data_IF_562411497884
#
_entry.id   IF_562411497884
#
_cell.length_a   1.000
_cell.length_b   1.000
_cell.length_c   1.000
_cell.angle_alpha   90.00
_cell.angle_beta   90.00
_cell.angle_gamma   90.00
#
_symmetry.space_group_name_H-M   'P 1'
#
loop_
_entity.id
_entity.type
_entity.pdbx_description
1 polymer ?
#
# COMPACT_ATOMS: atom_id res chain seq x y z
N UNK A 1 16.01 -12.62 18.61
CA UNK A 1 16.63 -11.84 17.08
C UNK A 1 16.25 -10.62 17.36
N UNK A 2 17.02 -9.61 17.07
CA UNK A 2 17.25 -8.15 16.19
C UNK A 2 16.78 -8.67 15.36
N UNK A 3 15.32 -7.87 14.87
CA UNK A 3 14.83 -6.94 13.80
C UNK A 3 15.68 -6.50 12.46
N UNK A 4 16.22 -7.05 11.63
CA UNK A 4 17.19 -6.31 10.82
C UNK A 4 16.25 -4.75 10.25
N UNK A 5 15.01 -5.40 10.41
CA UNK A 5 14.67 -3.30 9.54
C UNK A 5 14.18 -2.66 10.82
N UNK A 6 14.50 -2.60 12.02
CA UNK A 6 14.64 -1.93 12.96
C UNK A 6 13.22 -2.01 14.06
N UNK A 7 12.53 -3.38 13.57
CA UNK A 7 11.45 -3.09 14.17
C UNK A 7 10.93 -3.56 15.70
N UNK A 8 10.31 -3.51 16.53
CA UNK A 8 10.30 -4.13 18.01
C UNK A 8 8.65 -4.56 18.18
N UNK A 9 8.49 -5.45 19.35
CA UNK A 9 7.47 -6.17 19.59
C UNK A 9 6.78 -4.49 20.55
N UNK A 10 7.60 -4.02 21.18
CA UNK A 10 6.83 -2.86 21.64
C UNK A 10 5.70 -1.90 21.00
N UNK A 11 6.27 -1.94 19.55
CA UNK A 11 4.95 -1.07 18.28
C UNK A 11 3.96 -2.00 18.17
N UNK A 12 4.17 -3.20 18.10
CA UNK A 12 2.94 -4.09 17.86
C UNK A 12 2.15 -4.53 19.30
N UNK A 13 2.46 -4.15 20.91
CA UNK A 13 2.16 -4.26 21.50
C UNK A 13 1.18 -3.13 21.74
N UNK A 14 1.95 -1.82 21.86
CA UNK A 14 1.48 0.01 22.06
C UNK A 14 0.07 -0.36 20.80
N UNK A 15 0.34 -1.18 19.82
CA UNK A 15 -0.74 -1.32 18.81
C UNK A 15 -2.09 -1.91 19.10
N UNK A 16 -1.57 -3.12 19.49
CA UNK A 16 -2.94 -4.32 20.29
C UNK A 16 -3.77 -3.38 21.76
N UNK A 17 -2.69 -2.67 22.18
CA UNK A 17 -3.40 -2.25 23.77
C UNK A 17 -4.41 -0.96 23.12
N UNK A 18 -4.08 0.08 22.05
CA UNK A 18 -4.98 1.06 21.61
C UNK A 18 -6.09 0.59 20.62
N UNK A 19 -5.62 -0.86 19.92
CA UNK A 19 -6.67 -1.20 19.01
C UNK A 19 -7.19 -2.71 19.40
N UNK A 20 -8.24 -3.01 20.84
CA UNK A 20 -8.35 -4.19 21.20
C UNK A 20 -9.66 -4.72 20.12
N UNK A 21 -10.36 -3.90 19.42
CA UNK A 21 -11.19 -4.15 18.14
C UNK A 21 -10.85 -5.23 16.75
N UNK A 22 -9.49 -4.88 16.55
CA UNK A 22 -8.79 -5.29 15.37
C UNK A 22 -8.58 -7.13 15.45
N UNK A 23 -9.73 -7.87 14.55
CA UNK A 23 -9.10 -8.89 14.73
C UNK A 23 -8.35 -10.01 13.47
N UNK A 24 -7.82 -8.72 12.75
CA UNK A 24 -6.56 -9.88 11.49
C UNK A 24 -5.86 -8.15 11.03
N UNK A 25 -4.92 -9.11 10.77
CA UNK A 25 -3.76 -7.58 9.66
C UNK A 25 -3.48 -8.79 8.79
N UNK A 26 -3.45 -7.49 7.77
CA UNK A 26 -2.46 -7.94 6.16
C UNK A 26 -1.80 -6.95 6.48
N UNK A 27 -0.42 -8.31 6.49
CA UNK A 27 1.26 -7.91 6.45
C UNK A 27 1.47 -7.81 4.61
N UNK A 28 2.04 -6.74 4.22
CA UNK A 28 2.18 -6.65 2.70
C UNK A 28 3.53 -6.33 2.19
N UNK A 29 4.14 -7.33 1.85
CA UNK A 29 4.98 -6.54 0.86
C UNK A 29 4.88 -5.94 -0.55
N UNK A 30 5.43 -4.82 -1.39
CA UNK A 30 5.68 -4.41 -2.66
C UNK A 30 6.24 -5.17 -3.26
N UNK A 31 5.74 -5.89 -4.76
CA UNK A 31 6.78 -6.00 -5.49
C UNK A 31 7.09 -4.91 -6.36
N UNK A 32 7.61 -6.20 -7.71
CA UNK A 32 8.63 -4.61 -8.59
C UNK A 32 7.52 -3.88 -9.79
N UNK A 33 6.37 -4.71 -9.11
CA UNK A 33 5.44 -4.05 -10.24
C UNK A 33 4.54 -3.11 -9.44
N UNK A 34 4.93 -2.84 -8.22
CA UNK A 34 4.00 -1.75 -7.18
C UNK A 34 2.63 -2.89 -6.53
N UNK A 35 2.71 -4.03 -6.82
CA UNK A 35 1.25 -4.78 -6.19
C UNK A 35 1.56 -5.17 -4.38
N UNK A 36 0.86 -4.94 -4.07
CA UNK A 36 0.66 -5.34 -2.81
C UNK A 36 0.73 -7.02 -2.88
N UNK A 37 1.33 -7.73 -2.26
CA UNK A 37 1.88 -9.36 -2.10
C UNK A 37 1.69 -9.81 -0.42
N UNK A 38 1.10 -10.73 -0.09
CA UNK A 38 1.44 -10.82 1.30
C UNK A 38 0.20 -11.94 1.67
N UNK A 39 0.14 -11.81 3.37
CA UNK A 39 -0.98 -12.75 3.69
C UNK A 39 -1.94 -11.95 4.88
N UNK A 40 -3.30 -12.52 5.04
CA UNK A 40 -3.93 -11.85 5.97
C UNK A 40 -3.27 -12.92 7.11
N UNK A 41 -2.87 -12.31 8.51
CA UNK A 41 -2.93 -12.86 9.37
C UNK A 41 -4.16 -12.82 10.85
N UNK A 42 -3.96 -13.47 12.30
CA UNK A 42 -4.72 -13.24 13.21
C UNK A 42 -4.02 -12.52 14.01
N UNK A 43 -4.94 -12.01 14.71
CA UNK A 43 -4.64 -10.88 16.03
C UNK A 43 -3.32 -11.57 16.49
N UNK A 44 -3.56 -12.89 17.25
CA UNK A 44 -3.01 -13.55 18.00
C UNK A 44 -1.14 -13.63 17.38
N UNK A 45 -1.15 -13.70 15.71
CA UNK A 45 -0.09 -13.80 15.14
C UNK A 45 1.11 -12.88 15.35
N UNK A 46 0.44 -11.45 15.60
CA UNK A 46 0.63 -10.42 14.70
C UNK A 46 2.12 -9.91 16.08
N UNK A 47 2.72 -9.96 17.32
CA UNK A 47 3.40 -10.38 18.09
C UNK A 47 4.45 -11.30 18.05
N UNK A 48 4.32 -12.31 17.53
CA UNK A 48 5.10 -13.47 16.89
C UNK A 48 6.13 -12.85 15.67
N UNK A 49 5.10 -11.77 15.01
CA UNK A 49 5.65 -11.49 13.48
C UNK A 49 6.68 -10.75 14.29
N UNK A 50 6.50 -9.55 14.79
CA UNK A 50 7.85 -8.90 15.18
C UNK A 50 8.82 -9.16 16.07
N UNK A 51 8.33 -10.40 16.51
CA UNK A 51 9.74 -10.95 17.72
C UNK A 51 10.23 -11.89 16.95
N UNK A 52 9.97 -12.33 15.83
CA UNK A 52 10.82 -13.28 14.74
C UNK A 52 10.31 -13.25 13.40
N UNK A 53 10.03 -12.44 12.87
CA UNK A 53 9.74 -12.65 11.82
C UNK A 53 8.97 -13.09 11.13
N UNK A 54 8.18 -13.27 9.66
CA UNK A 54 7.35 -14.39 8.53
C UNK A 54 7.90 -14.80 7.68
N UNK A 55 7.90 -16.11 7.98
CA UNK A 55 8.63 -17.05 6.48
C UNK A 55 8.04 -16.80 5.37
N UNK A 56 8.03 -16.48 4.19
CA UNK A 56 7.12 -16.22 2.61
C UNK A 56 8.15 -16.96 1.86
N UNK A 57 7.57 -17.46 0.85
CA UNK A 57 8.39 -17.96 -0.19
C UNK A 57 9.73 -16.97 -1.12
N UNK A 58 10.44 -16.51 -1.34
CA UNK A 58 11.57 -15.71 -2.32
C UNK A 58 10.49 -15.82 -3.66
N UNK A 59 9.94 -16.25 -4.41
CA UNK A 59 9.02 -15.92 -5.68
C UNK A 59 7.75 -14.81 -5.07
N UNK A 60 7.80 -14.67 -4.60
CA UNK A 60 7.04 -13.30 -4.20
C UNK A 60 7.31 -12.12 -4.56
N UNK A 61 8.75 -11.95 -5.11
CA UNK A 61 9.06 -10.50 -5.26
C UNK A 61 9.41 -10.74 -7.06
N UNK A 62 9.28 -12.52 -7.24
CA UNK A 62 9.69 -12.21 -8.89
C UNK A 62 8.37 -12.83 -9.71
N UNK A 63 7.23 -12.08 -9.28
CA UNK A 63 5.56 -12.58 -9.67
C UNK A 63 5.92 -11.19 -11.15
N UNK A 64 4.72 -11.72 -12.16
CA UNK A 64 4.69 -10.50 -13.12
C UNK A 64 3.41 -10.16 -12.58
N UNK A 65 2.70 -8.88 -13.88
CA UNK A 65 1.50 -8.03 -12.83
C UNK A 65 0.07 -8.89 -12.90
N UNK A 66 0.37 -10.10 -13.26
CA UNK A 66 -0.91 -10.86 -13.07
C UNK A 66 -0.83 -11.47 -11.80
N UNK A 67 0.47 -12.01 -10.98
CA UNK A 67 0.81 -13.00 -10.27
C UNK A 67 1.17 -14.10 -10.33
N UNK A 68 1.66 -14.37 -11.63
CA UNK A 68 2.52 -15.62 -12.19
C UNK A 68 3.95 -15.52 -11.88
N UNK A 69 4.48 -16.39 -11.82
CA UNK A 69 5.87 -17.04 -11.38
C UNK A 69 6.70 -16.61 -12.74
N UNK A 70 7.73 -15.61 -12.89
CA UNK A 70 8.80 -15.62 -13.56
C UNK A 70 9.89 -16.19 -13.36
N UNK A 71 9.97 -17.18 -14.46
CA UNK A 71 11.29 -18.38 -14.91
C UNK A 71 12.61 -17.74 -14.78
N UNK A 72 12.99 -16.32 -15.27
CA UNK A 72 13.94 -15.22 -15.69
C UNK A 72 14.53 -14.73 -14.29
N UNK A 73 13.45 -14.91 -13.26
CA UNK A 73 14.24 -14.20 -12.32
C UNK A 73 15.38 -15.40 -11.26
N UNK A 74 14.88 -16.36 -11.89
CA UNK A 74 15.60 -17.47 -11.07
C UNK A 74 15.24 -17.40 -9.40
N UNK A 75 13.84 -17.19 -9.23
CA UNK A 75 13.58 -16.96 -8.03
C UNK A 75 12.76 -18.22 -7.33
N UNK A 76 12.27 -18.97 -8.28
CA UNK A 76 11.37 -19.96 -8.33
C UNK A 76 12.55 -21.84 -8.58
N UNK A 77 12.67 -22.13 -9.74
CA UNK A 77 13.59 -23.36 -9.70
C UNK A 77 14.94 -23.13 -9.53
N UNK A 78 15.72 -22.37 -9.46
CA UNK A 78 17.35 -22.15 -9.02
C UNK A 78 17.28 -22.12 -7.63
N UNK A 79 16.27 -21.29 -6.62
CA UNK A 79 16.47 -21.47 -5.50
C UNK A 79 15.71 -22.46 -4.72
N UNK A 80 15.02 -22.96 -5.32
CA UNK A 80 14.01 -23.96 -5.36
C UNK A 80 12.98 -23.63 -4.19
N UNK A 81 12.38 -21.69 -4.16
CA UNK A 81 11.22 -21.55 -4.10
C UNK A 81 11.56 -21.17 -2.13
N UNK A 82 12.57 -21.12 -1.82
CA UNK A 82 12.92 -21.32 -0.14
C UNK A 82 12.34 -20.03 0.48
N UNK A 83 11.63 -20.60 1.25
CA UNK A 83 11.14 -19.09 1.94
C UNK A 83 12.29 -18.39 3.05
N UNK A 84 12.10 -17.51 2.70
CA UNK A 84 12.75 -16.28 2.84
C UNK A 84 12.12 -15.11 4.47
N UNK A 85 12.68 -14.72 5.56
CA UNK A 85 11.81 -14.14 6.23
C UNK A 85 11.59 -12.47 6.32
N UNK A 86 10.15 -12.40 6.21
CA UNK A 86 10.01 -10.79 5.88
C UNK A 86 9.82 -10.22 7.66
N UNK A 87 10.04 -8.90 7.58
CA UNK A 87 10.08 -8.34 8.88
C UNK A 87 8.97 -7.22 8.69
N UNK A 88 8.37 -6.73 9.57
CA UNK A 88 7.76 -5.42 9.85
C UNK A 88 8.26 -4.43 9.57
N UNK A 89 8.07 -3.37 8.89
CA UNK A 89 8.93 -1.71 9.16
C UNK A 89 8.12 -1.14 10.05
N UNK A 90 9.56 -0.77 10.85
CA UNK A 90 8.52 0.45 11.66
C UNK A 90 8.01 1.69 11.51
N UNK A 91 7.10 1.93 12.16
CA UNK A 91 5.85 2.95 12.34
C UNK A 91 4.99 2.79 11.27
N UNK A 92 4.71 1.67 10.41
CA UNK A 92 3.76 1.29 9.75
C UNK A 92 2.62 0.81 9.94
N UNK A 93 2.49 0.01 10.99
CA UNK A 93 1.70 -0.36 11.66
C UNK A 93 0.19 0.58 11.88
N UNK A 94 -0.83 -0.06 11.05
CA UNK A 94 -1.89 1.15 11.40
C UNK A 94 -3.26 0.21 10.85
N UNK A 95 -4.26 0.81 11.49
CA UNK A 95 -5.55 0.29 11.24
C UNK A 95 -6.40 0.77 9.54
N UNK A 96 -7.06 -0.15 9.30
CA UNK A 96 -7.26 -0.19 7.90
C UNK A 96 -8.95 0.51 8.12
N UNK A 97 -9.05 1.43 7.36
CA UNK A 97 -10.38 2.88 7.15
C UNK A 97 -11.32 1.60 6.49
N UNK A 98 -12.84 1.37 7.03
CA UNK A 98 -13.77 0.89 6.65
C UNK A 98 -13.80 -0.74 6.07
N UNK A 99 -13.19 -1.58 7.47
CA UNK A 99 -13.00 -2.79 7.11
C UNK A 99 -14.03 -3.30 8.17
N UNK A 100 -14.62 -4.13 7.73
CA UNK A 100 -15.85 -5.41 8.64
C UNK A 100 -15.38 -6.32 8.31
N UNK A 101 -14.90 -7.73 9.45
CA UNK A 101 -14.20 -7.04 10.91
C UNK A 101 -13.82 -6.03 10.80
N UNK A 102 -13.02 -5.33 11.72
CA UNK A 102 -12.06 -4.32 12.23
C UNK A 102 -10.60 -4.87 12.38
N UNK A 103 -9.68 -4.56 10.50
CA UNK A 103 -8.02 -4.63 10.27
C UNK A 103 -7.32 -3.77 10.45
N UNK A 104 -6.41 -4.64 10.68
CA UNK A 104 -4.84 -3.53 10.52
C UNK A 104 -4.45 -3.93 9.43
N UNK A 105 -3.26 -2.84 8.97
CA UNK A 105 -2.14 -3.26 8.12
C UNK A 105 -1.01 -3.14 8.60
N UNK A 106 0.52 -3.64 8.13
CA UNK A 106 1.72 -3.24 8.60
C UNK A 106 2.50 -3.50 7.08
N UNK A 107 3.61 -2.76 6.85
CA UNK A 107 4.35 -3.37 5.66
C UNK A 107 5.85 -3.92 6.01
N UNK A 108 6.32 -4.74 5.63
CA UNK A 108 6.92 -5.96 5.37
C UNK A 108 7.97 -5.53 4.40
N UNK A 109 9.53 -6.21 4.52
CA UNK A 109 10.67 -5.57 4.12
C UNK A 109 11.22 -7.36 4.12
N UNK A 110 11.71 -8.00 3.49
CA UNK A 110 12.37 -9.35 3.19
C UNK A 110 13.81 -9.31 3.49
N UNK A 111 14.06 -10.25 3.98
CA UNK A 111 15.98 -10.31 4.49
C UNK A 111 15.85 -11.75 4.30
N UNK A 112 16.98 -12.21 3.83
CA UNK A 112 18.09 -13.68 3.58
C UNK A 112 17.76 -14.09 5.04
N UNK A 113 17.52 -15.02 5.41
CA UNK A 113 17.96 -16.09 6.97
C UNK A 113 19.16 -15.34 7.83
N UNK A 114 20.10 -14.60 7.42
CA UNK A 114 21.29 -14.61 8.05
C UNK A 114 21.40 -12.91 8.27
N UNK A 115 20.05 -12.37 8.00
CA UNK A 115 19.54 -10.90 8.38
C UNK A 115 20.26 -9.85 7.10
N UNK A 116 20.50 -10.30 6.41
CA UNK A 116 20.94 -9.62 4.66
C UNK A 116 19.76 -8.98 3.82
N UNK A 117 20.07 -7.85 3.22
CA UNK A 117 18.64 -7.38 2.79
C UNK A 117 18.59 -8.21 1.09
N UNK A 118 17.14 -8.70 1.07
CA UNK A 118 16.89 -9.20 -0.38
C UNK A 118 16.96 -7.99 -1.17
N UNK A 119 17.61 -8.65 -2.00
CA UNK A 119 18.09 -7.86 -3.69
C UNK A 119 16.56 -7.09 -4.36
N UNK A 120 16.12 -8.50 -4.62
CA UNK A 120 14.63 -7.84 -5.42
C UNK A 120 13.46 -7.22 -4.64
N UNK A 121 13.55 -6.57 -3.27
CA UNK A 121 12.63 -6.34 -2.37
C UNK A 121 12.94 -4.92 -2.71
N UNK A 122 12.10 -3.88 -3.92
CA UNK A 122 12.27 -2.68 -3.79
C UNK A 122 12.37 -1.46 -3.12
N UNK A 123 11.48 -1.67 -1.90
CA UNK A 123 11.56 -0.51 -0.60
C UNK A 123 13.15 -0.69 -0.34
N UNK A 124 13.81 -2.08 -0.25
CA UNK A 124 15.29 -2.15 0.37
C UNK A 124 16.40 -1.42 -1.04
N UNK A 125 15.73 -1.49 -1.80
CA UNK A 125 16.36 -1.22 -3.12
C UNK A 125 16.67 0.40 -2.59
N UNK A 126 15.45 0.92 -2.87
CA UNK A 126 15.01 2.77 -2.68
C UNK A 126 15.68 2.88 -1.03
N UNK A 127 15.94 1.99 0.26
CA UNK A 127 16.67 2.60 1.17
C UNK A 127 18.30 2.51 0.83
N UNK A 128 18.35 1.40 0.07
CA UNK A 128 20.06 1.42 -0.10
C UNK A 128 20.32 2.87 -0.92
N UNK A 129 20.01 3.20 -1.81
CA UNK A 129 19.90 4.70 -2.44
C UNK A 129 19.91 5.77 -1.29
N UNK A 130 18.96 5.76 -0.72
CA UNK A 130 18.73 6.94 0.42
C UNK A 130 20.08 7.34 1.05
N UNK A 131 20.44 6.06 1.45
CA UNK A 131 21.93 5.86 2.64
C UNK A 131 22.85 5.97 1.65
N UNK A 132 22.80 5.96 0.14
CA UNK A 132 24.24 6.50 -0.25
C UNK A 132 23.85 7.62 -0.75
N UNK A 133 22.68 8.47 -0.14
CA UNK A 133 22.84 10.24 -0.26
C UNK A 133 22.78 10.87 0.99
N UNK A 134 22.77 10.29 2.30
CA UNK A 134 22.74 10.62 3.33
C UNK A 134 24.52 10.45 3.31
N UNK A 135 25.03 9.39 3.12
CA UNK A 135 26.63 9.49 3.21
C UNK A 135 27.45 10.21 3.13
N UNK A 136 26.63 10.83 1.79
CA UNK A 136 27.26 12.27 1.44
C UNK A 136 26.79 13.90 1.48
N UNK A 137 25.90 13.85 2.77
CA UNK A 137 25.10 14.83 3.63
C UNK A 137 23.69 15.10 2.66
N UNK A 138 23.63 14.15 1.80
CA UNK A 138 22.39 14.59 0.73
C UNK A 138 21.06 14.21 1.48
N UNK A 139 20.23 14.58 1.69
CA UNK A 139 18.62 14.02 2.16
C UNK A 139 17.65 14.47 0.95
N UNK A 140 17.21 13.46 0.35
CA UNK A 140 15.82 13.29 -0.77
C UNK A 140 15.06 13.37 -0.23
N UNK A 141 14.04 14.14 -0.71
CA UNK A 141 12.48 14.55 -0.44
C UNK A 141 12.29 13.95 -1.79
N UNK A 142 10.75 13.67 -1.87
CA UNK A 142 9.61 13.69 -2.58
C UNK A 142 8.40 13.73 -2.23
N UNK A 143 7.70 14.57 -3.35
CA UNK A 143 6.06 14.29 -2.85
C UNK A 143 5.38 13.70 -4.29
N UNK A 144 4.01 13.29 -3.86
CA UNK A 144 3.26 12.76 -5.19
C UNK A 144 2.15 13.50 -5.41
N UNK A 145 1.66 14.18 -6.57
CA UNK A 145 -0.17 14.24 -7.02
C UNK A 145 -0.17 13.33 -7.61
N UNK A 146 -1.21 12.26 -6.85
CA UNK A 146 -1.89 11.24 -7.88
C UNK A 146 -3.08 11.51 -8.49
N UNK A 147 -2.90 11.81 -9.94
CA UNK A 147 -4.18 12.04 -10.88
C UNK A 147 -4.69 10.33 -10.78
N UNK A 148 -6.24 10.43 -11.05
CA UNK A 148 -6.70 9.13 -11.45
C UNK A 148 -7.66 9.83 -11.84
N UNK A 149 -8.47 8.59 -12.68
CA UNK A 149 -10.37 8.23 -13.32
C UNK A 149 -11.55 7.89 -12.57
N UNK A 150 -11.99 8.36 -12.23
CA UNK A 150 -13.30 7.82 -11.34
C UNK A 150 -14.66 7.69 -12.75
N UNK A 151 -14.51 6.48 -12.51
CA UNK A 151 -15.52 5.69 -14.00
C UNK A 151 -16.39 4.77 -13.62
N UNK A 152 -17.97 5.38 -14.04
CA UNK A 152 -19.09 4.82 -13.67
C UNK A 152 -18.73 2.92 -14.28
N UNK A 153 -19.38 2.37 -13.72
CA UNK A 153 -19.98 0.91 -13.42
C UNK A 153 -20.61 0.74 -14.84
N UNK A 154 -21.63 1.46 -15.30
CA UNK A 154 -22.41 1.43 -16.55
C UNK A 154 -21.57 1.88 -17.87
N UNK A 155 -21.55 0.97 -18.49
CA UNK A 155 -20.74 1.59 -20.26
C UNK A 155 -22.23 2.76 -20.77
N UNK A 156 -21.87 3.54 -21.70
CA UNK A 156 -22.21 4.47 -22.08
C UNK A 156 -23.37 3.34 -23.33
N UNK A 157 -23.79 5.05 -24.00
CA UNK A 157 -24.78 4.00 -25.11
C UNK A 157 -23.50 3.53 -26.64
N UNK A 158 -22.96 3.22 -26.21
CA UNK A 158 -22.27 3.09 -27.66
C UNK A 158 -20.91 2.42 -26.78
N UNK A 159 -21.26 1.65 -25.77
CA UNK A 159 -20.50 0.48 -25.34
C UNK A 159 -19.05 1.37 -24.41
N UNK A 160 -18.85 2.81 -24.58
CA UNK A 160 -17.73 2.74 -23.88
C UNK A 160 -17.33 3.16 -22.46
N UNK A 161 -16.36 3.42 -21.69
CA UNK A 161 -16.42 3.58 -20.37
C UNK A 161 -16.72 4.93 -20.18
N UNK A 162 -17.12 5.49 -19.17
CA UNK A 162 -17.89 7.38 -19.08
C UNK A 162 -16.89 7.41 -17.63
N UNK A 163 -17.72 8.88 -17.85
CA UNK A 163 -16.92 8.83 -15.89
C UNK A 163 -17.63 8.90 -15.21
N UNK A 164 -17.34 8.23 -13.58
CA UNK A 164 -18.84 8.14 -12.89
C UNK A 164 -19.69 9.47 -12.40
N UNK A 165 -20.45 8.80 -11.95
CA UNK A 165 -22.08 9.97 -11.63
C UNK A 165 -21.75 10.73 -10.32
N UNK A 166 -22.44 11.86 -10.35
CA UNK A 166 -22.30 12.44 -8.92
C UNK A 166 -22.61 11.25 -7.30
N UNK A 167 -21.65 10.88 -6.44
CA UNK A 167 -22.04 10.43 -5.45
C UNK A 167 -23.03 11.09 -4.83
N UNK A 168 -23.12 12.19 -4.63
CA UNK A 168 -24.21 12.75 -3.47
C UNK A 168 -25.79 12.89 -4.25
N UNK A 169 -25.66 12.94 -5.85
CA UNK A 169 -27.18 13.10 -6.52
C UNK A 169 -27.03 12.49 -7.69
N UNK A 170 -26.12 11.86 -8.09
CA UNK A 170 -26.23 10.90 -9.10
C UNK A 170 -25.93 11.68 -10.44
N UNK A 171 -25.91 12.91 -10.60
CA UNK A 171 -25.99 14.45 -11.42
C UNK A 171 -24.89 13.30 -12.86
N UNK A 172 -24.91 13.48 -13.92
CA UNK A 172 -24.18 12.91 -15.04
C UNK A 172 -23.44 14.26 -15.45
N UNK A 173 -22.06 14.84 -15.56
CA UNK A 173 -21.35 15.13 -16.44
C UNK A 173 -20.46 14.56 -17.18
N UNK A 174 -20.30 15.06 -18.53
CA UNK A 174 -19.11 14.32 -19.68
C UNK A 174 -18.08 15.32 -19.99
N UNK A 175 -18.30 16.59 -19.37
CA UNK A 175 -17.53 17.92 -19.41
C UNK A 175 -16.36 17.67 -18.50
N UNK A 176 -15.07 18.37 -18.66
CA UNK A 176 -13.91 18.49 -18.24
C UNK A 176 -14.08 18.60 -16.47
N UNK A 177 -14.89 19.77 -16.72
CA UNK A 177 -15.08 20.51 -15.06
C UNK A 177 -13.82 20.60 -14.64
N UNK A 178 -12.80 21.21 -14.96
CA UNK A 178 -10.95 21.71 -14.55
C UNK A 178 -11.86 22.69 -13.44
N UNK A 179 -10.95 22.05 -12.35
CA UNK A 179 -11.48 23.34 -11.19
C UNK A 179 -12.90 23.55 -10.62
N UNK A 180 -13.70 22.62 -11.05
CA UNK A 180 -15.04 23.12 -10.39
C UNK A 180 -15.02 22.29 -9.30
N UNK A 181 -15.40 23.20 -8.19
CA UNK A 181 -15.89 23.04 -6.76
C UNK A 181 -16.97 22.15 -7.07
N UNK A 182 -17.92 22.66 -7.76
CA UNK A 182 -19.29 22.13 -7.89
C UNK A 182 -19.42 21.00 -8.01
N UNK A 183 -18.30 20.05 -9.30
CA UNK A 183 -18.21 18.67 -9.20
C UNK A 183 -17.79 18.24 -7.92
N UNK A 184 -16.89 18.77 -7.77
CA UNK A 184 -16.08 18.17 -5.65
C UNK A 184 -17.06 17.88 -5.49
N UNK A 185 -18.07 19.07 -4.94
CA UNK A 185 -19.01 18.66 -4.14
C UNK A 185 -20.49 17.79 -4.07
N UNK A 186 -20.39 16.83 -5.66
CA UNK A 186 -21.22 15.97 -6.07
C UNK A 186 -20.05 14.84 -5.35
N UNK A 187 -19.11 14.88 -5.73
CA UNK A 187 -17.98 13.24 -5.27
C UNK A 187 -17.94 13.74 -4.09
N UNK A 188 -18.17 14.14 -3.00
CA UNK A 188 -17.62 14.68 -1.16
C UNK A 188 -18.34 13.52 -0.59
N UNK A 189 -18.66 12.76 -0.69
CA UNK A 189 -18.57 11.51 0.14
C UNK A 189 -17.39 10.29 -0.12
N UNK A 190 -16.79 10.18 -1.31
CA UNK A 190 -16.33 9.22 -1.69
C UNK A 190 -14.76 10.08 -1.45
N UNK A 191 -14.65 11.33 -1.50
CA UNK A 191 -13.30 12.05 -1.19
C UNK A 191 -13.20 12.30 0.37
N UNK A 192 -14.34 12.07 1.31
CA UNK A 192 -14.72 12.35 2.50
C UNK A 192 -13.51 10.48 3.01
N UNK A 193 -14.48 9.23 2.62
CA UNK A 193 -13.61 8.01 2.82
C UNK A 193 -12.36 8.27 2.29
N UNK A 194 -11.76 8.86 1.25
CA UNK A 194 -10.61 8.58 0.77
C UNK A 194 -9.08 9.55 2.50
N UNK A 195 -10.29 10.65 2.49
CA UNK A 195 -9.40 11.69 3.36
C UNK A 195 -9.04 10.50 4.93
N UNK A 196 -10.48 10.25 5.30
CA UNK A 196 -10.36 8.93 6.17
C UNK A 196 -9.91 8.30 6.22
N UNK A 197 -9.71 7.74 5.18
CA UNK A 197 -8.45 6.09 4.86
C UNK A 197 -6.77 6.72 4.98
N UNK A 198 -6.75 7.69 4.62
CA UNK A 198 -5.49 8.59 4.22
C UNK A 198 -4.84 9.09 6.00
N UNK A 199 -5.65 9.47 6.48
CA UNK A 199 -5.52 10.11 8.09
C UNK A 199 -5.43 8.86 8.75
N UNK A 200 -6.10 7.38 8.57
CA UNK A 200 -6.20 6.31 9.74
C UNK A 200 -4.15 6.03 9.52
N UNK A 201 -4.20 6.12 8.52
CA UNK A 201 -2.83 5.57 7.45
C UNK A 201 -1.65 6.41 7.97
N UNK A 202 -1.75 7.64 8.32
CA UNK A 202 -0.83 8.87 8.76
C UNK A 202 -0.34 9.42 7.64
N UNK A 203 -0.92 9.47 6.53
CA UNK A 203 -1.06 9.67 5.22
C UNK A 203 -1.67 11.54 5.52
N UNK A 204 -0.45 12.94 4.79
CA UNK A 204 -0.89 14.51 4.89
C UNK A 204 -1.81 14.33 3.33
N UNK A 205 -2.55 13.87 3.37
CA UNK A 205 -3.62 14.22 2.01
C UNK A 205 -3.68 15.14 2.35
N UNK A 206 -3.72 16.21 0.91
CA UNK A 206 -3.95 17.70 1.15
C UNK A 206 -5.00 17.94 -0.04
N UNK A 207 -4.80 18.85 -0.85
CA UNK A 207 -5.90 19.22 -1.75
C UNK A 207 -6.62 18.25 -2.85
N UNK A 208 -7.78 18.58 -2.77
CA UNK A 208 -8.35 17.71 -4.35
C UNK A 208 -8.33 18.32 -5.29
N UNK A 209 -8.51 18.24 -6.44
CA UNK A 209 -8.76 18.84 -7.85
C UNK A 209 -9.26 18.49 -8.72
N UNK A 210 -10.63 18.58 -9.77
CA UNK A 210 -10.78 18.12 -10.53
C UNK A 210 -10.06 18.66 -11.93
N UNK A 211 -9.53 17.36 -12.76
CA UNK A 211 -8.92 17.82 -13.75
C UNK A 211 -8.79 18.20 -14.95
N UNK A 212 -7.90 18.25 -16.16
CA UNK A 212 -7.96 18.20 -17.02
C UNK A 212 -8.81 17.06 -18.34
N UNK A 213 -9.15 16.23 -17.94
CA UNK A 213 -10.14 15.49 -18.52
C UNK A 213 -11.82 14.83 -17.48
N UNK A 214 -12.72 14.75 -18.96
CA UNK A 214 -13.73 14.34 -17.64
C UNK A 214 -13.62 13.12 -16.37
N UNK A 215 -13.82 13.19 -15.26
CA UNK A 215 -14.10 12.25 -14.34
C UNK A 215 -12.61 12.19 -13.77
N UNK A 216 -11.72 13.14 -14.40
CA UNK A 216 -10.21 12.85 -13.85
C UNK A 216 -10.39 13.88 -12.49
N UNK A 217 -9.44 13.53 -11.59
CA UNK A 217 -9.03 14.05 -10.45
C UNK A 217 -7.63 13.61 -10.03
N UNK A 218 -7.12 14.80 -8.70
CA UNK A 218 -5.59 14.76 -8.34
C UNK A 218 -6.06 15.15 -6.86
N UNK A 219 -4.70 14.13 -6.05
CA UNK A 219 -4.68 14.34 -4.60
C UNK A 219 -3.40 13.91 -4.68
#
# INVERSE_FOLDING_TARGET
MTSPSGSTPTEAKAFLDAHPEIEAFDIVLTDANGIGRGKIVRRHELMGIFEGGRHLPISILGLDITGEDVHETGLVWDTGDGDLRAWPIPGTLVPLHGTSPPRGQVLMAMYHLDGQPMSSDPRLALKRQVERLAAKGLHPAGAFELEFFLLANERDADGKVQPAHAVLDGRRSAKTEVYSVDHLHGMEPLFSDIYAAAKAQGIPAETVISEYAPGQSEL
#
